data_IF_874576976634
#
_entry.id   IF_874576976634
#
_cell.length_a   1.000
_cell.length_b   1.000
_cell.length_c   1.000
_cell.angle_alpha   90.00
_cell.angle_beta   90.00
_cell.angle_gamma   90.00
#
_symmetry.space_group_name_H-M   'P 1'
#
loop_
_entity.id
_entity.type
_entity.pdbx_description
1 polymer ?
#
# COMPACT_ATOMS: atom_id res chain seq x y z
N UNK A 1 -20.08 67.97 56.52
CA UNK A 1 -19.53 66.73 56.52
C UNK A 1 -19.06 65.75 55.25
N UNK A 2 -18.03 65.50 55.01
CA UNK A 2 -17.90 64.72 53.65
C UNK A 2 -17.91 63.56 53.55
N UNK A 3 -18.28 63.09 53.02
CA UNK A 3 -18.95 61.21 52.40
C UNK A 3 -17.63 60.51 51.89
N UNK A 4 -17.20 59.68 52.42
CA UNK A 4 -15.62 58.82 52.44
C UNK A 4 -16.49 58.01 51.26
N UNK A 5 -16.10 57.64 50.27
CA UNK A 5 -16.56 56.65 49.15
C UNK A 5 -15.53 55.07 49.61
N UNK A 6 -15.87 54.42 50.18
CA UNK A 6 -15.37 52.82 50.26
C UNK A 6 -14.22 52.90 48.51
N UNK A 7 -13.64 52.48 48.84
CA UNK A 7 -12.94 51.83 47.42
C UNK A 7 -13.10 49.97 47.07
N UNK A 8 -13.65 49.53 46.84
CA UNK A 8 -13.56 48.58 46.53
C UNK A 8 -12.38 47.64 46.41
N UNK A 9 -12.58 46.52 47.77
CA UNK A 9 -11.24 46.03 47.55
C UNK A 9 -11.47 44.80 46.50
N UNK A 10 -10.38 44.85 45.72
CA UNK A 10 -10.09 43.52 44.53
C UNK A 10 -9.58 42.65 45.00
N UNK A 11 -10.93 41.34 45.47
CA UNK A 11 -9.88 40.25 46.06
C UNK A 11 -9.47 39.58 44.73
N UNK A 12 -8.31 39.28 45.26
CA UNK A 12 -7.10 38.68 44.27
C UNK A 12 -7.77 36.94 44.04
N UNK A 13 -8.35 36.80 42.98
CA UNK A 13 -8.72 35.14 42.48
C UNK A 13 -6.88 34.50 42.96
N UNK A 14 -7.37 33.87 44.18
CA UNK A 14 -5.96 32.44 44.36
C UNK A 14 -6.64 32.04 42.87
N UNK A 15 -5.36 31.59 41.69
CA UNK A 15 -5.35 31.05 40.76
C UNK A 15 -5.39 30.03 41.22
N UNK A 16 -6.19 28.92 41.27
CA UNK A 16 -6.25 27.78 42.19
C UNK A 16 -5.22 26.35 41.51
N UNK A 17 -4.57 25.96 42.01
CA UNK A 17 -3.81 24.44 41.51
C UNK A 17 -4.64 23.69 40.89
N UNK A 18 -4.76 23.81 39.50
CA UNK A 18 -5.53 23.37 38.37
C UNK A 18 -4.40 22.85 37.33
N UNK A 19 -3.35 24.12 37.29
CA UNK A 19 -2.24 23.68 36.19
C UNK A 19 -1.70 22.07 36.52
N UNK A 20 -1.38 21.49 37.53
CA UNK A 20 -0.89 20.09 37.76
C UNK A 20 -1.72 19.63 37.24
N UNK A 21 -3.16 19.32 37.13
CA UNK A 21 -3.97 18.32 36.72
C UNK A 21 -4.41 18.45 35.21
N UNK A 22 -4.12 19.96 34.65
CA UNK A 22 -3.89 19.59 33.37
C UNK A 22 -2.96 19.22 32.81
N UNK A 23 -1.78 19.61 33.46
CA UNK A 23 -0.45 18.61 32.99
C UNK A 23 -0.46 17.08 32.78
N UNK A 24 -1.30 16.84 34.04
CA UNK A 24 -1.12 15.21 34.02
C UNK A 24 -2.38 14.37 32.89
N UNK A 25 -3.33 15.12 32.60
CA UNK A 25 -4.75 15.25 31.75
C UNK A 25 -4.24 15.12 30.20
N UNK A 26 -3.49 16.47 29.91
CA UNK A 26 -2.55 16.48 28.54
C UNK A 26 -1.77 15.26 28.41
N UNK A 27 -0.63 14.82 29.12
CA UNK A 27 -0.29 13.86 29.34
C UNK A 27 -1.08 12.75 28.95
N UNK A 28 -2.03 12.07 29.78
CA UNK A 28 -2.84 11.17 29.98
C UNK A 28 -3.70 10.86 28.27
N UNK A 29 -4.12 12.08 27.63
CA UNK A 29 -5.05 12.75 26.57
C UNK A 29 -3.99 12.08 25.47
N UNK A 30 -2.41 12.76 25.00
CA UNK A 30 -1.10 12.05 24.90
C UNK A 30 -1.23 11.03 24.29
N UNK A 31 -0.71 10.09 25.83
CA UNK A 31 -1.03 8.64 25.47
C UNK A 31 -1.96 7.79 25.11
N UNK A 32 -2.96 8.36 25.47
CA UNK A 32 -4.38 7.73 24.96
C UNK A 32 -4.17 7.98 23.29
N UNK A 33 -4.08 9.22 23.00
CA UNK A 33 -3.74 9.52 21.35
C UNK A 33 -2.71 8.77 20.63
N UNK A 34 -1.53 8.26 21.26
CA UNK A 34 -0.30 7.58 20.83
C UNK A 34 -0.78 6.18 21.16
N UNK A 35 -2.01 5.81 21.86
CA UNK A 35 -2.08 4.27 22.28
C UNK A 35 -2.80 3.94 20.86
N UNK A 36 -4.11 4.88 20.68
CA UNK A 36 -4.63 4.61 19.29
C UNK A 36 -4.46 4.94 18.14
N UNK A 37 -3.11 5.79 18.14
CA UNK A 37 -2.71 5.69 16.40
C UNK A 37 -2.02 4.45 16.57
N UNK A 38 -0.64 3.70 16.87
CA UNK A 38 -0.22 2.56 17.09
C UNK A 38 -1.04 1.57 17.20
N UNK A 39 -2.40 1.22 17.59
CA UNK A 39 -3.63 0.34 17.85
C UNK A 39 -4.29 0.59 16.15
N UNK A 40 -4.32 1.58 15.78
CA UNK A 40 -5.25 1.66 14.42
C UNK A 40 -4.04 1.59 13.27
N UNK A 41 -2.89 1.01 13.40
CA UNK A 41 -2.37 0.80 11.68
C UNK A 41 -2.94 -1.01 10.78
N UNK A 42 -3.55 -0.47 10.19
CA UNK A 42 -4.18 -1.61 9.23
C UNK A 42 -3.57 -2.42 8.20
N UNK A 43 -1.90 -1.62 7.86
CA UNK A 43 -1.38 -2.13 6.43
C UNK A 43 0.08 -2.38 6.55
N UNK A 44 0.61 -1.21 7.60
CA UNK A 44 1.77 -1.50 8.15
C UNK A 44 2.27 -2.27 9.41
N UNK A 45 3.48 -3.28 8.97
CA UNK A 45 4.26 -4.09 10.33
C UNK A 45 5.54 -3.53 10.41
N UNK A 46 6.01 -3.36 11.30
CA UNK A 46 7.68 -2.88 11.30
C UNK A 46 8.66 -3.76 10.99
N UNK A 47 8.23 -5.29 11.04
CA UNK A 47 9.03 -6.08 10.32
C UNK A 47 8.57 -6.45 8.77
N UNK A 48 7.65 -6.35 8.30
CA UNK A 48 7.49 -6.25 6.87
C UNK A 48 7.76 -5.02 5.84
N UNK A 49 7.76 -5.01 4.41
CA UNK A 49 7.75 -4.23 3.29
C UNK A 49 6.39 -3.82 3.55
N UNK A 50 6.59 -2.77 2.95
CA UNK A 50 4.95 -2.31 2.29
C UNK A 50 5.47 -1.56 1.29
N UNK A 51 5.14 -1.82 -0.17
CA UNK A 51 4.30 -1.08 -1.04
C UNK A 51 3.26 -0.22 -1.18
N UNK A 52 3.39 1.15 -1.65
CA UNK A 52 3.03 2.10 -1.51
C UNK A 52 2.51 2.79 -2.93
N UNK A 53 1.29 2.65 -4.09
CA UNK A 53 1.25 3.95 -4.91
C UNK A 53 1.01 4.96 -4.73
N UNK A 54 1.94 5.89 -5.59
CA UNK A 54 1.56 7.53 -5.25
C UNK A 54 0.88 7.71 -6.94
N UNK A 55 -0.27 8.51 -6.58
CA UNK A 55 -0.29 9.25 -8.09
C UNK A 55 0.06 10.34 -7.61
N UNK A 56 1.16 11.09 -9.10
CA UNK A 56 1.59 11.96 -8.98
C UNK A 56 0.89 13.31 -9.85
N UNK A 57 0.78 14.35 -9.90
CA UNK A 57 0.36 15.47 -10.51
C UNK A 57 0.39 15.51 -11.84
N UNK A 58 1.06 15.13 -12.23
CA UNK A 58 1.34 15.00 -13.83
C UNK A 58 0.83 13.91 -14.55
N UNK A 59 -0.10 13.08 -13.78
CA UNK A 59 -0.43 11.67 -13.71
C UNK A 59 0.62 10.22 -14.01
N UNK A 60 1.89 10.74 -13.57
CA UNK A 60 2.89 9.34 -13.53
C UNK A 60 2.04 8.38 -11.84
N UNK A 61 2.86 7.77 -12.06
CA UNK A 61 2.53 6.57 -11.30
C UNK A 61 4.03 6.36 -9.73
N UNK A 62 4.44 6.64 -8.56
CA UNK A 62 5.57 6.56 -7.83
C UNK A 62 5.29 5.28 -7.38
N UNK A 63 5.53 3.89 -7.34
CA UNK A 63 5.55 2.53 -6.38
C UNK A 63 6.58 2.72 -5.36
N UNK A 64 6.68 3.67 -3.75
CA UNK A 64 7.37 3.49 -3.33
C UNK A 64 7.82 2.10 -2.16
N UNK A 65 8.45 1.44 -2.28
CA UNK A 65 8.71 0.68 -0.89
C UNK A 65 10.14 0.65 -0.01
N UNK A 66 9.10 0.88 1.23
CA UNK A 66 9.52 0.89 2.42
C UNK A 66 10.53 -0.21 2.97
N UNK A 67 11.81 -0.58 3.28
CA UNK A 67 11.86 -1.66 4.01
C UNK A 67 13.05 -1.53 4.91
N UNK A 68 11.83 -1.88 6.17
CA UNK A 68 12.37 -1.82 7.34
C UNK A 68 14.04 -2.29 7.61
N UNK A 69 13.95 -3.63 7.17
CA UNK A 69 15.07 -4.51 7.63
C UNK A 69 16.37 -4.08 6.93
N UNK A 70 16.03 -3.75 5.83
CA UNK A 70 17.35 -2.90 4.92
C UNK A 70 17.74 -1.78 5.10
N UNK A 71 16.41 -0.96 6.06
CA UNK A 71 16.32 0.69 6.38
C UNK A 71 17.01 1.40 5.03
N UNK A 72 15.44 1.05 3.97
CA UNK A 72 15.66 1.64 2.93
C UNK A 72 14.26 1.59 1.97
N UNK A 73 14.38 2.73 1.19
CA UNK A 73 13.11 3.62 0.25
C UNK A 73 13.85 3.38 -1.18
N UNK A 74 12.87 2.95 -1.82
CA UNK A 74 13.14 2.49 -3.13
C UNK A 74 11.74 3.34 -4.06
N UNK A 75 11.85 4.01 -4.67
CA UNK A 75 10.84 4.67 -5.29
C UNK A 75 11.26 4.17 -7.04
N UNK A 76 9.93 3.75 -7.59
CA UNK A 76 9.97 3.04 -9.01
C UNK A 76 8.47 4.17 -9.42
N UNK A 77 9.42 4.65 -10.86
CA UNK A 77 8.49 5.96 -11.33
C UNK A 77 8.15 5.32 -12.86
N UNK A 78 6.39 5.46 -12.78
CA UNK A 78 6.16 4.71 -13.75
C UNK A 78 5.69 5.72 -15.02
N UNK A 79 6.04 6.58 -16.38
CA UNK A 79 5.61 7.07 -17.17
C UNK A 79 3.91 7.27 -16.94
N UNK A 80 2.94 8.51 -17.35
CA UNK A 80 1.63 8.63 -17.45
C UNK A 80 1.48 8.28 -18.80
N UNK A 81 2.18 8.09 -19.92
CA UNK A 81 1.81 7.48 -21.15
C UNK A 81 1.77 6.17 -21.47
N UNK A 82 1.98 5.33 -19.91
CA UNK A 82 2.05 3.54 -20.35
C UNK A 82 1.09 3.38 -20.37
N UNK A 83 0.78 2.38 -21.59
CA UNK A 83 -0.35 2.04 -21.98
C UNK A 83 -0.69 0.70 -21.16
N UNK A 84 -1.71 0.42 -20.06
CA UNK A 84 -1.78 -0.34 -19.46
C UNK A 84 -3.23 -1.04 -19.64
N UNK A 85 -3.43 -2.31 -18.83
CA UNK A 85 -4.67 -3.09 -19.16
C UNK A 85 -5.37 -3.15 -17.61
N UNK A 86 -6.19 -1.88 -17.51
CA UNK A 86 -6.87 -1.35 -16.62
C UNK A 86 -7.91 -2.86 -15.92
N UNK A 87 -7.23 -2.69 -14.48
CA UNK A 87 -8.12 -3.94 -13.86
C UNK A 87 -9.29 -3.59 -13.70
N UNK A 88 -10.66 -4.85 -13.33
CA UNK A 88 -12.19 -4.64 -13.12
C UNK A 88 -12.19 -4.63 -15.11
N UNK A 89 -11.65 -5.36 -16.12
CA UNK A 89 -12.26 -5.45 -17.42
C UNK A 89 -12.59 -4.13 -17.83
N UNK A 90 -11.52 -3.12 -17.31
CA UNK A 90 -11.83 -1.75 -18.35
C UNK A 90 -11.42 -1.69 -19.29
N UNK A 91 -10.74 -2.75 -19.81
CA UNK A 91 -9.72 -2.42 -20.68
C UNK A 91 -8.68 -1.96 -21.16
N UNK A 92 -7.93 -1.36 -21.93
CA UNK A 92 -6.58 -0.67 -22.58
C UNK A 92 -6.57 1.01 -21.98
N UNK A 93 -6.11 1.87 -20.64
CA UNK A 93 -5.74 3.08 -20.97
C UNK A 93 -4.45 3.40 -20.75
N UNK A 94 -4.29 4.71 -20.75
CA UNK A 94 -2.84 5.13 -20.08
C UNK A 94 -2.91 5.57 -18.57
N UNK A 95 -1.76 5.28 -18.28
CA UNK A 95 -1.73 4.88 -16.65
C UNK A 95 -2.16 6.60 -15.95
N UNK A 96 -1.69 7.40 -17.18
CA UNK A 96 -2.22 8.67 -16.16
C UNK A 96 -3.51 8.90 -16.15
N UNK A 97 -4.51 8.63 -16.92
CA UNK A 97 -6.22 8.60 -16.90
C UNK A 97 -6.11 7.34 -15.54
N UNK A 98 -6.03 6.58 -15.28
CA UNK A 98 -6.22 5.24 -14.23
C UNK A 98 -7.02 5.72 -13.24
N UNK A 99 -6.11 6.77 -11.91
CA UNK A 99 -6.72 7.38 -10.85
C UNK A 99 -8.10 7.98 -10.89
N UNK A 100 -8.55 9.10 -12.40
CA UNK A 100 -9.43 9.96 -12.65
C UNK A 100 -10.37 8.57 -12.70
N UNK A 101 -10.40 7.86 -13.72
CA UNK A 101 -11.46 7.05 -13.94
C UNK A 101 -11.68 6.07 -12.53
N UNK A 102 -10.59 5.58 -11.57
CA UNK A 102 -11.30 5.08 -10.41
C UNK A 102 -12.12 5.73 -9.98
N UNK A 103 -11.91 7.28 -9.72
CA UNK A 103 -12.19 8.35 -9.32
C UNK A 103 -14.01 8.34 -9.56
N UNK A 104 -14.10 7.98 -10.87
CA UNK A 104 -15.07 8.10 -11.80
C UNK A 104 -16.18 6.81 -11.36
N UNK A 105 -15.29 5.71 -11.52
CA UNK A 105 -16.07 4.21 -10.96
C UNK A 105 -15.90 4.07 -9.75
N UNK A 106 -15.72 4.82 -8.83
CA UNK A 106 -16.18 4.89 -6.95
C UNK A 106 -14.89 4.14 -6.58
N UNK A 107 -13.94 3.77 -7.53
CA UNK A 107 -12.95 2.92 -6.92
C UNK A 107 -11.54 3.60 -6.03
N UNK A 108 -11.30 4.85 -6.52
CA UNK A 108 -10.86 6.14 -6.07
C UNK A 108 -9.02 5.47 -6.49
N UNK A 109 -8.15 5.68 -5.63
CA UNK A 109 -6.93 4.60 -6.02
C UNK A 109 -6.50 3.72 -5.98
N UNK A 110 -7.94 2.69 -5.70
CA UNK A 110 -7.62 1.44 -5.32
C UNK A 110 -7.26 0.51 -6.80
N UNK A 111 -8.08 1.14 -7.78
CA UNK A 111 -8.06 1.11 -9.29
C UNK A 111 -6.61 1.28 -9.97
N UNK A 112 -6.01 2.28 -9.62
CA UNK A 112 -5.03 2.35 -9.75
C UNK A 112 -3.50 1.04 -9.20
N UNK A 113 -4.19 0.63 -7.70
CA UNK A 113 -3.26 -0.14 -6.98
C UNK A 113 -3.40 -1.39 -8.17
N UNK A 114 -4.84 -2.05 -8.00
CA UNK A 114 -5.31 -3.43 -8.83
C UNK A 114 -4.54 -2.91 -10.24
N UNK A 115 -4.29 -2.25 -10.89
CA UNK A 115 -4.09 -2.18 -12.46
C UNK A 115 -2.50 -2.49 -12.23
N UNK A 116 -1.83 -1.80 -11.42
CA UNK A 116 -0.11 -2.12 -10.90
C UNK A 116 -0.20 -3.89 -10.53
N UNK A 117 -0.82 -4.51 -9.69
CA UNK A 117 -0.56 -6.02 -9.83
C UNK A 117 -0.89 -6.40 -10.56
N UNK A 118 -1.98 -6.28 -11.52
CA UNK A 118 -2.93 -6.76 -12.72
C UNK A 118 -0.98 -6.58 -13.84
N UNK A 119 -1.12 -5.45 -13.98
CA UNK A 119 -0.11 -5.23 -15.10
C UNK A 119 1.17 -5.57 -15.05
N UNK A 120 2.08 -5.07 -13.90
CA UNK A 120 3.00 -4.69 -13.10
C UNK A 120 3.14 -6.26 -12.73
N UNK A 121 2.54 -6.93 -11.98
CA UNK A 121 2.86 -7.51 -10.84
C UNK A 121 3.37 -7.35 -9.54
N UNK A 122 3.31 -5.53 -9.32
CA UNK A 122 3.63 -5.00 -8.09
C UNK A 122 2.50 -5.58 -6.77
N UNK A 123 3.09 -6.08 -5.69
CA UNK A 123 2.78 -6.11 -4.55
C UNK A 123 1.95 -5.00 -4.17
N UNK A 124 1.29 -4.39 -4.41
CA UNK A 124 1.03 -2.96 -3.80
C UNK A 124 -0.29 -3.14 -3.34
N UNK A 125 -1.08 -2.47 -2.03
CA UNK A 125 -2.05 -2.51 -1.18
C UNK A 125 -2.74 -1.22 -0.72
N UNK A 126 -1.76 -0.61 -0.47
CA UNK A 126 -1.40 0.70 -0.34
C UNK A 126 -1.42 2.06 -1.16
N UNK A 127 -2.27 2.88 -1.42
CA UNK A 127 -2.66 4.04 -2.77
C UNK A 127 -3.14 4.63 -1.83
N UNK A 128 -2.26 5.79 -2.63
CA UNK A 128 -2.48 7.50 -2.24
C UNK A 128 -2.31 8.72 -3.37
N UNK A 129 -3.00 9.83 -2.82
CA UNK A 129 -2.47 11.25 -3.77
C UNK A 129 -1.21 11.88 -3.76
N UNK A 130 -0.53 12.38 -4.22
CA UNK A 130 0.26 13.06 -4.55
C UNK A 130 1.07 13.83 -3.38
N UNK A 131 0.48 13.50 -2.13
CA UNK A 131 0.96 14.43 -1.17
C UNK A 131 2.23 13.59 -0.74
N UNK A 132 1.53 12.32 -0.47
CA UNK A 132 2.09 10.92 -0.01
C UNK A 132 3.78 10.72 -0.62
N UNK A 133 4.16 11.26 -1.59
CA UNK A 133 5.29 12.12 -1.69
C UNK A 133 6.24 12.25 -0.89
N UNK A 134 5.81 12.96 0.18
CA UNK A 134 6.79 13.51 1.04
C UNK A 134 7.07 12.01 2.20
N UNK A 135 6.55 10.58 1.95
CA UNK A 135 7.30 9.82 2.68
C UNK A 135 8.35 9.63 2.07
N UNK A 136 8.46 9.32 0.93
CA UNK A 136 9.67 9.11 -0.43
C UNK A 136 11.26 10.06 -0.50
N UNK A 137 10.47 11.24 -0.45
CA UNK A 137 11.55 12.54 -0.68
C UNK A 137 12.83 12.76 0.54
N UNK A 138 12.38 12.54 1.71
CA UNK A 138 13.16 12.70 3.03
C UNK A 138 12.77 13.80 3.42
N UNK A 139 12.29 14.96 2.92
CA UNK A 139 12.07 16.29 3.13
C UNK A 139 10.81 16.44 4.66
N UNK A 140 11.76 16.67 5.63
CA UNK A 140 11.07 16.71 7.15
C UNK A 140 9.59 17.53 6.72
N UNK A 141 9.39 18.70 5.97
CA UNK A 141 8.46 19.72 5.86
C UNK A 141 7.55 18.58 4.97
N UNK A 142 7.65 18.25 3.86
CA UNK A 142 6.99 17.20 3.15
C UNK A 142 6.54 15.56 3.81
N UNK A 143 6.79 15.24 4.57
CA UNK A 143 6.46 14.27 5.78
C UNK A 143 5.98 14.54 6.72
N UNK A 144 5.93 15.55 7.02
CA UNK A 144 4.64 16.61 7.72
C UNK A 144 3.12 16.66 7.67
N UNK A 145 3.61 16.99 6.00
CA UNK A 145 2.26 17.28 5.15
C UNK A 145 1.85 15.81 4.39
N UNK A 146 2.61 14.80 4.86
CA UNK A 146 1.92 14.12 4.04
C UNK A 146 1.07 12.99 5.38
N UNK A 147 1.54 13.33 6.67
CA UNK A 147 1.42 12.67 7.46
C UNK A 147 -0.20 13.63 8.25
N UNK A 148 -0.06 15.05 8.27
CA UNK A 148 -1.20 15.57 8.66
C UNK A 148 -2.35 16.32 7.58
N UNK A 149 -1.77 15.92 5.97
CA UNK A 149 -2.79 16.82 5.19
C UNK A 149 -3.87 15.78 4.80
N UNK A 150 -4.88 16.60 4.55
CA UNK A 150 -5.68 15.67 3.80
C UNK A 150 -5.82 15.61 2.63
N UNK A 151 -5.45 14.45 1.91
CA UNK A 151 -5.61 13.62 0.57
C UNK A 151 -6.39 12.64 0.63
N UNK A 152 -6.78 11.88 -0.81
CA UNK A 152 -7.22 10.48 -0.80
C UNK A 152 -6.43 9.52 -0.73
N UNK A 153 -6.66 8.47 0.39
CA UNK A 153 -5.66 7.43 0.51
C UNK A 153 -6.44 6.13 1.58
N UNK A 154 -6.15 5.04 0.88
CA UNK A 154 -6.56 3.88 2.34
C UNK A 154 -6.02 3.64 3.26
N UNK A 155 -4.87 4.16 3.89
CA UNK A 155 -4.06 4.23 4.65
C UNK A 155 -4.69 5.19 5.91
N UNK A 156 -4.58 4.33 7.01
CA UNK A 156 -5.58 4.72 8.24
C UNK A 156 -4.35 6.09 9.02
N UNK A 157 -4.51 6.38 9.99
CA UNK A 157 -3.34 7.76 10.65
C UNK A 157 -2.37 7.15 10.93
N UNK A 158 -2.65 5.79 11.88
CA UNK A 158 -1.63 4.80 12.44
C UNK A 158 -0.36 4.81 11.63
N UNK A 159 -1.14 3.96 10.10
CA UNK A 159 -0.34 3.61 8.84
C UNK A 159 0.79 4.79 8.52
N UNK A 160 0.05 6.42 8.33
CA UNK A 160 0.74 7.50 8.17
C UNK A 160 1.90 7.77 8.93
N UNK A 161 1.63 7.67 10.16
CA UNK A 161 2.29 7.95 11.40
C UNK A 161 3.51 7.32 11.38
N UNK A 162 3.80 5.87 11.17
CA UNK A 162 4.63 4.66 11.35
C UNK A 162 5.32 5.39 9.93
N UNK A 163 4.55 5.22 8.21
CA UNK A 163 5.33 5.52 7.48
C UNK A 163 6.64 6.94 7.53
N UNK A 164 5.95 7.88 8.08
CA UNK A 164 6.47 9.17 8.56
C UNK A 164 7.71 8.98 9.56
N UNK A 165 7.38 8.05 10.38
CA UNK A 165 8.14 7.87 11.22
C UNK A 165 10.04 7.25 10.81
N UNK A 166 9.33 6.22 9.71
CA UNK A 166 10.62 5.52 9.26
C UNK A 166 10.99 6.31 8.04
N UNK A 167 10.60 6.83 7.40
CA UNK A 167 11.11 7.76 6.81
C UNK A 167 12.02 8.58 7.26
N UNK A 168 11.75 9.10 8.14
CA UNK A 168 12.53 10.16 9.16
C UNK A 168 14.22 9.69 9.45
N UNK A 169 13.96 8.38 9.80
CA UNK A 169 14.94 7.54 10.18
C UNK A 169 15.95 7.36 8.97
N UNK A 170 15.42 6.95 7.72
CA UNK A 170 16.11 6.64 6.24
C UNK A 170 16.82 7.80 6.05
N UNK A 171 18.08 7.30 5.94
CA UNK A 171 19.64 8.48 4.69
C UNK A 171 19.40 8.89 3.88
N UNK A 172 19.51 9.83 3.05
CA UNK A 172 19.36 10.29 1.69
C UNK A 172 19.99 9.09 0.60
N UNK A 173 21.22 8.90 0.80
CA UNK A 173 21.75 7.51 0.59
C UNK A 173 21.28 6.35 0.45
N UNK A 174 20.49 5.85 1.18
CA UNK A 174 19.25 4.88 1.22
C UNK A 174 18.27 5.01 0.56
N UNK A 175 18.00 6.43 -0.07
CA UNK A 175 17.01 6.36 -1.18
C UNK A 175 17.26 6.23 -2.54
N UNK A 176 16.17 5.29 -3.11
CA UNK A 176 17.43 4.87 -4.94
C UNK A 176 15.89 4.90 -5.49
N UNK A 177 15.68 6.13 -6.23
CA UNK A 177 14.87 5.83 -7.58
C UNK A 177 15.48 5.41 -8.74
N UNK A 178 14.20 4.37 -9.22
CA UNK A 178 14.30 3.70 -10.79
C UNK A 178 13.36 4.47 -11.45
N UNK A 179 13.63 4.75 -12.67
CA UNK A 179 12.86 5.17 -13.55
C UNK A 179 12.69 4.06 -14.37
N UNK A 180 11.25 3.52 -14.63
CA UNK A 180 11.19 2.33 -15.67
C UNK A 180 11.24 2.83 -16.72
N UNK A 181 11.09 3.93 -17.33
CA UNK A 181 11.26 4.26 -19.05
C UNK A 181 12.78 4.12 -19.01
N UNK A 182 13.64 4.27 -17.99
CA UNK A 182 15.18 3.93 -18.71
C UNK A 182 15.51 2.42 -18.16
N UNK A 183 14.67 1.57 -18.05
CA UNK A 183 14.79 0.30 -18.04
C UNK A 183 14.24 -0.62 -19.15
N UNK A 184 14.58 -2.06 -19.28
CA UNK A 184 14.12 -2.84 -21.03
C UNK A 184 12.63 -3.31 -19.68
N UNK A 185 12.31 -2.91 -18.95
CA UNK A 185 10.90 -3.42 -18.41
C UNK A 185 9.62 -2.32 -19.17
N UNK A 186 10.26 -1.09 -19.28
CA UNK A 186 9.42 -0.44 -20.18
C UNK A 186 9.83 -0.46 -21.62
N UNK A 187 8.92 -0.91 -22.64
CA UNK A 187 8.64 -0.56 -24.72
C UNK A 187 8.78 0.57 -24.71
N UNK A 188 9.65 1.56 -25.20
CA UNK A 188 8.92 2.39 -25.61
C UNK A 188 8.02 2.56 -27.68
N UNK A 189 7.02 2.70 -27.70
CA UNK A 189 6.35 2.18 -28.67
C UNK A 189 5.16 3.49 -29.55
N UNK A 190 4.34 3.21 -30.18
CA UNK A 190 3.45 3.92 -31.11
C UNK A 190 2.67 3.00 -30.72
N UNK A 191 1.79 3.92 -29.68
CA UNK A 191 0.46 3.26 -29.23
C UNK A 191 -0.78 2.79 -30.53
N UNK A 192 -2.04 2.33 -29.82
CA UNK A 192 -2.34 2.16 -30.77
C UNK A 192 -3.48 3.92 -31.40
N UNK A 193 -3.55 4.95 -30.44
CA UNK A 193 -4.03 5.87 -30.66
C UNK A 193 -2.80 6.45 -31.82
N UNK A 194 -1.74 6.37 -32.02
CA UNK A 194 -0.71 7.00 -32.78
C UNK A 194 0.34 7.82 -32.27
N UNK A 195 0.22 8.04 -31.00
CA UNK A 195 1.32 8.63 -29.67
C UNK A 195 2.15 7.70 -29.47
N UNK A 196 3.26 8.45 -29.12
CA UNK A 196 4.77 7.54 -28.74
C UNK A 196 3.98 7.25 -26.90
N UNK A 197 4.27 6.17 -26.11
CA UNK A 197 4.20 5.82 -24.91
C UNK A 197 4.76 4.66 -24.92
N UNK A 198 4.53 3.89 -24.06
CA UNK A 198 5.62 2.84 -23.06
C UNK A 198 4.46 1.52 -23.17
N UNK A 199 5.00 0.73 -23.49
CA UNK A 199 4.42 -0.78 -23.71
C UNK A 199 5.12 -1.49 -22.28
N UNK A 200 4.23 -2.57 -21.45
CA UNK A 200 5.21 -3.09 -20.48
C UNK A 200 5.97 -4.61 -21.02
N UNK A 201 7.10 -5.09 -20.98
CA UNK A 201 7.46 -6.06 -21.40
C UNK A 201 7.34 -7.06 -20.43
N UNK A 202 6.90 -8.32 -20.77
CA UNK A 202 6.54 -9.83 -20.41
C UNK A 202 7.72 -10.19 -19.09
N UNK A 203 9.00 -9.54 -19.44
CA UNK A 203 10.33 -9.95 -18.45
C UNK A 203 10.53 -9.01 -17.70
N UNK A 204 10.13 -9.01 -15.98
CA UNK A 204 10.75 -8.79 -15.05
C UNK A 204 11.99 -9.08 -14.59
N UNK A 205 12.67 -7.63 -14.88
CA UNK A 205 14.12 -7.63 -14.30
C UNK A 205 14.47 -8.49 -13.09
N UNK A 206 15.45 -9.28 -12.89
CA UNK A 206 15.62 -10.12 -11.10
C UNK A 206 15.86 -8.75 -10.26
N UNK A 207 16.10 -7.68 -10.79
CA UNK A 207 16.33 -6.56 -10.23
C UNK A 207 15.13 -6.09 -9.20
N UNK A 208 14.17 -6.11 -10.06
CA UNK A 208 12.86 -5.67 -9.88
C UNK A 208 11.95 -6.50 -8.67
N UNK A 209 11.91 -8.08 -9.04
CA UNK A 209 12.00 -8.86 -8.28
C UNK A 209 12.62 -8.93 -6.61
N UNK A 210 13.82 -8.77 -6.21
CA UNK A 210 14.53 -8.12 -5.47
C UNK A 210 13.99 -7.47 -4.80
N UNK A 211 13.66 -6.38 -5.41
CA UNK A 211 12.89 -5.31 -4.73
C UNK A 211 11.37 -5.78 -3.96
N UNK A 212 10.40 -6.59 -4.68
CA UNK A 212 9.28 -6.77 -3.98
C UNK A 212 9.47 -7.94 -2.99
N UNK A 213 10.22 -8.78 -3.00
CA UNK A 213 10.71 -10.13 -2.49
C UNK A 213 10.61 -9.86 -1.12
N UNK A 214 9.51 -10.47 -0.20
CA UNK A 214 8.98 -10.58 0.82
C UNK A 214 9.70 -11.50 1.95
N UNK A 215 10.76 -10.71 2.81
CA UNK A 215 11.72 -11.94 2.95
C UNK A 215 11.50 -13.10 3.80
N UNK A 216 10.09 -12.56 4.30
CA UNK A 216 9.50 -13.96 5.51
C UNK A 216 8.97 -14.82 4.44
N UNK A 217 8.44 -14.81 3.52
CA UNK A 217 8.20 -15.91 2.19
C UNK A 217 9.54 -16.72 1.86
N UNK A 218 10.45 -15.57 1.27
CA UNK A 218 11.59 -15.73 0.59
C UNK A 218 12.64 -16.79 1.27
N UNK A 219 12.60 -16.66 2.44
CA UNK A 219 13.49 -17.26 3.74
C UNK A 219 13.00 -18.30 3.88
N UNK A 220 11.87 -18.34 4.15
CA UNK A 220 10.93 -20.19 4.37
C UNK A 220 10.63 -20.79 3.23
N UNK A 221 11.00 -20.58 2.15
CA UNK A 221 10.84 -21.16 0.95
C UNK A 221 9.05 -21.10 0.74
N UNK A 222 7.85 -20.54 1.49
CA UNK A 222 6.82 -20.96 0.95
C UNK A 222 5.87 -21.34 -0.30
N UNK A 223 5.04 -22.57 -0.10
CA UNK A 223 4.64 -22.88 -1.10
C UNK A 223 3.89 -22.81 -1.51
N UNK A 224 2.91 -22.15 -2.71
CA UNK A 224 1.36 -21.85 -2.76
C UNK A 224 0.50 -22.68 -3.41
N UNK A 225 -0.48 -23.36 -3.32
CA UNK A 225 -1.29 -24.10 -4.27
C UNK A 225 -2.14 -22.72 -4.71
N UNK A 226 -2.72 -22.67 -5.94
CA UNK A 226 -3.77 -21.78 -6.49
C UNK A 226 -4.76 -23.05 -6.78
N UNK A 227 -6.26 -22.89 -6.21
CA UNK A 227 -7.59 -23.38 -6.81
C UNK A 227 -8.13 -22.51 -7.54
N UNK A 228 -8.14 -22.73 -8.92
CA UNK A 228 -8.97 -21.77 -10.19
C UNK A 228 -10.35 -22.25 -10.37
N UNK A 229 -11.14 -21.57 -9.44
CA UNK A 229 -12.81 -21.63 -9.79
C UNK A 229 -13.44 -20.36 -10.67
N UNK A 230 -12.12 -19.65 -11.27
CA UNK A 230 -12.65 -18.04 -11.84
C UNK A 230 -13.53 -18.70 -13.21
N UNK A 231 -12.99 -19.82 -13.62
CA UNK A 231 -13.66 -20.10 -15.86
C UNK A 231 -12.47 -19.10 -15.86
N UNK A 232 -11.70 -18.30 -15.64
CA UNK A 232 -10.92 -17.65 -16.38
C UNK A 232 -9.13 -18.63 -16.48
N UNK A 233 -8.47 -18.92 -17.79
CA UNK A 233 -7.29 -18.93 -17.58
C UNK A 233 -6.20 -18.53 -16.85
N UNK A 234 -6.32 -17.46 -17.32
CA UNK A 234 -5.21 -16.41 -17.20
C UNK A 234 -5.22 -15.28 -15.23
N UNK A 235 -5.96 -15.71 -15.28
CA UNK A 235 -6.20 -15.42 -13.84
C UNK A 235 -5.34 -15.81 -12.48
N UNK A 236 -4.96 -17.18 -12.64
CA UNK A 236 -4.44 -17.91 -11.65
C UNK A 236 -3.14 -17.62 -12.18
N UNK A 237 -2.96 -17.86 -13.51
CA UNK A 237 -1.30 -17.67 -13.75
C UNK A 237 -0.87 -16.09 -13.05
N UNK A 238 -1.67 -14.87 -13.21
CA UNK A 238 -1.38 -13.65 -13.02
C UNK A 238 -1.40 -13.92 -11.53
N UNK A 239 -2.06 -14.08 -10.78
CA UNK A 239 -1.45 -14.19 -9.52
C UNK A 239 -1.02 -15.02 -9.24
N UNK A 240 -0.16 -16.37 -9.74
CA UNK A 240 1.11 -16.92 -9.71
C UNK A 240 2.43 -16.38 -10.23
N UNK A 241 2.24 -15.21 -10.55
CA UNK A 241 3.32 -13.99 -11.20
C UNK A 241 3.45 -13.50 -9.95
N UNK A 242 2.12 -12.85 -9.47
CA UNK A 242 2.49 -11.80 -8.67
C UNK A 242 3.40 -12.54 -7.15
N UNK A 243 2.67 -13.64 -7.03
CA UNK A 243 3.47 -14.86 -5.75
C UNK A 243 4.88 -14.94 -5.97
N UNK A 244 5.54 -14.98 -7.48
CA UNK A 244 6.79 -14.90 -7.70
C UNK A 244 7.28 -14.12 -7.39
N UNK A 245 6.57 -12.99 -7.61
CA UNK A 245 7.61 -11.45 -7.01
C UNK A 245 7.28 -11.22 -6.22
N UNK A 246 6.45 -11.92 -5.18
CA UNK A 246 6.68 -11.63 -3.63
C UNK A 246 7.73 -12.69 -3.21
N UNK A 247 8.25 -13.60 -3.77
CA UNK A 247 9.41 -14.72 -3.38
C UNK A 247 8.99 -16.01 -2.57
N UNK A 248 7.41 -15.69 -3.33
CA UNK A 248 6.67 -17.47 -3.01
C UNK A 248 6.98 -18.42 -4.35
N UNK A 249 6.79 -20.11 -4.12
CA UNK A 249 7.30 -20.78 -5.00
C UNK A 249 5.59 -21.20 -4.99
N UNK A 250 5.25 -20.91 -6.27
CA UNK A 250 3.92 -21.84 -6.95
C UNK A 250 4.02 -23.14 -7.51
N UNK A 251 3.58 -24.03 -6.24
CA UNK A 251 3.91 -25.35 -6.48
C UNK A 251 2.77 -26.40 -7.12
N UNK A 252 1.65 -25.49 -7.34
CA UNK A 252 0.23 -26.15 -8.26
C UNK A 252 -0.65 -25.13 -7.87
N UNK A 253 -0.79 -25.47 -9.65
CA UNK A 253 -2.50 -24.36 -10.10
C UNK A 253 -3.13 -25.40 -10.48
N UNK A 254 -4.45 -25.61 -9.53
CA UNK A 254 -5.47 -26.75 -9.52
C UNK A 254 -6.68 -26.30 -10.24
N UNK A 255 -7.22 -26.58 -11.48
CA UNK A 255 -8.24 -25.71 -12.10
C UNK A 255 -9.34 -26.63 -11.71
N UNK A 256 -10.24 -26.13 -11.07
CA UNK A 256 -11.48 -26.35 -10.30
C UNK A 256 -13.44 -26.11 -10.98
N UNK A 257 -13.76 -26.97 -10.65
CA UNK A 257 -15.25 -26.37 -11.54
C UNK A 257 -15.09 -24.81 -10.77
N UNK A 258 -16.35 -23.77 -11.63
CA UNK A 258 -16.78 -22.56 -11.20
C UNK A 258 -17.31 -22.31 -10.03
N UNK A 259 -17.30 -21.39 -9.14
CA UNK A 259 -17.64 -21.62 -8.35
C UNK A 259 -18.04 -20.07 -7.54
N UNK A 260 -19.35 -19.56 -7.39
CA UNK A 260 -19.67 -18.67 -6.90
C UNK A 260 -19.33 -17.65 -5.77
N UNK A 261 -17.80 -17.17 -5.70
CA UNK A 261 -17.31 -16.83 -4.48
C UNK A 261 -16.26 -15.71 -5.09
N UNK A 262 -15.32 -14.63 -4.48
CA UNK A 262 -14.69 -13.84 -4.58
C UNK A 262 -13.24 -14.47 -4.65
N UNK A 263 -12.63 -14.35 -3.35
CA UNK A 263 -11.24 -15.35 -3.10
C UNK A 263 -10.79 -15.09 -1.72
N UNK A 264 -10.01 -16.62 -1.22
CA UNK A 264 -10.04 -16.86 -0.11
C UNK A 264 -8.63 -16.92 -0.45
N UNK A 265 -7.76 -16.43 0.79
CA UNK A 265 -6.21 -16.72 1.67
C UNK A 265 -5.87 -17.66 2.75
N UNK A 266 -5.94 -18.57 2.27
CA UNK A 266 -5.77 -19.95 3.69
C UNK A 266 -4.75 -20.37 4.25
N UNK A 267 -3.78 -20.46 5.55
CA UNK A 267 -2.51 -20.38 5.83
C UNK A 267 -1.99 -21.13 6.86
N UNK A 268 -1.20 -20.89 7.46
CA UNK A 268 -0.63 -21.22 8.89
C UNK A 268 -0.23 -19.92 9.45
N UNK A 269 0.54 -19.84 8.61
CA UNK A 269 1.55 -18.08 9.20
C UNK A 269 0.12 -16.88 8.86
N UNK A 270 -0.51 -16.73 9.95
CA UNK A 270 -1.26 -15.61 10.61
C UNK A 270 -0.71 -14.21 9.50
N UNK A 271 0.75 -13.91 9.41
CA UNK A 271 0.97 -12.68 9.31
C UNK A 271 1.01 -12.47 7.42
N UNK A 272 1.75 -13.65 7.03
CA UNK A 272 1.99 -14.22 5.44
C UNK A 272 0.60 -14.10 5.05
N UNK A 273 -0.59 -14.60 5.81
CA UNK A 273 -2.14 -15.15 4.87
C UNK A 273 -2.69 -13.70 5.13
N UNK A 274 -2.33 -12.74 6.02
CA UNK A 274 -3.08 -11.35 6.53
C UNK A 274 -2.39 -10.41 5.10
N UNK A 275 -0.98 -10.62 4.73
CA UNK A 275 0.08 -9.87 4.23
C UNK A 275 -0.91 -10.02 2.41
N UNK A 276 -0.90 -11.62 2.16
CA UNK A 276 -1.21 -11.53 0.47
C UNK A 276 -2.64 -11.39 0.54
N UNK A 277 -3.62 -11.70 1.73
CA UNK A 277 -5.18 -11.58 1.56
C UNK A 277 -5.23 -10.24 1.41
N UNK A 278 -4.39 -9.01 1.79
CA UNK A 278 -4.44 -7.97 1.93
C UNK A 278 -4.16 -7.75 -0.04
N UNK A 279 -3.05 -7.97 -0.30
CA UNK A 279 -2.35 -7.92 -1.71
C UNK A 279 -3.39 -8.17 -2.65
N UNK A 280 -4.50 -9.23 -2.27
CA UNK A 280 -5.24 -9.60 -3.63
C UNK A 280 -6.58 -8.99 -3.33
N UNK A 281 -7.42 -8.41 -2.20
CA UNK A 281 -8.27 -7.61 -1.51
C UNK A 281 -8.88 -9.19 -1.28
N UNK A 282 -8.63 -9.90 -0.98
CA UNK A 282 -9.41 -11.62 -0.19
C UNK A 282 -9.49 -12.07 1.47
N UNK A 283 -10.16 -12.76 1.31
CA UNK A 283 -10.79 -13.24 2.67
C UNK A 283 -9.78 -13.76 3.36
N UNK A 284 -9.12 -14.08 4.98
CA UNK A 284 -8.17 -14.33 5.45
C UNK A 284 -8.66 -15.90 6.14
N UNK A 285 -8.29 -17.15 6.00
CA UNK A 285 -8.71 -18.04 6.86
C UNK A 285 -6.92 -18.81 7.57
N UNK A 286 -7.17 -19.09 8.50
CA UNK A 286 -6.13 -19.91 9.26
C UNK A 286 -6.42 -20.65 9.56
N UNK A 287 -5.36 -22.17 8.86
CA UNK A 287 -5.90 -23.45 8.64
C UNK A 287 -5.65 -23.95 10.41
N UNK A 288 -6.60 -24.92 10.66
CA UNK A 288 -6.76 -26.00 12.24
C UNK A 288 -6.06 -26.88 12.05
N UNK A 289 -5.78 -27.13 10.70
CA UNK A 289 -5.62 -28.80 10.49
C UNK A 289 -3.57 -28.66 9.90
N UNK A 290 -3.57 -30.02 8.94
CA UNK A 290 -2.51 -30.09 8.76
C UNK A 290 -2.36 -30.33 6.62
N UNK A 291 -2.23 -29.33 5.52
CA UNK A 291 -2.06 -29.25 4.64
C UNK A 291 -0.70 -29.28 4.12
N UNK A 292 -0.24 -29.90 3.02
CA UNK A 292 1.08 -29.98 2.09
C UNK A 292 1.44 -28.65 1.70
N UNK A 293 0.34 -27.92 1.91
CA UNK A 293 1.12 -26.66 1.04
C UNK A 293 1.15 -25.46 2.24
N UNK A 294 2.22 -24.23 2.45
CA UNK A 294 2.16 -23.48 3.41
C UNK A 294 1.19 -22.38 3.27
N UNK A 295 0.46 -21.73 2.08
CA UNK A 295 -0.69 -21.36 1.49
C UNK A 295 -1.46 -21.90 0.58
N UNK A 296 -2.89 -21.59 0.60
CA UNK A 296 -3.69 -22.07 -0.51
C UNK A 296 -4.63 -20.78 -0.85
N UNK A 297 -4.54 -20.59 -2.33
CA UNK A 297 -5.60 -19.30 -2.50
C UNK A 297 -6.22 -20.03 -3.67
N UNK A 298 -7.76 -19.86 -3.11
CA UNK A 298 -9.22 -19.69 -3.42
C UNK A 298 -9.12 -18.51 -4.53
N UNK A 299 -9.24 -19.10 -6.14
CA UNK A 299 -10.53 -18.12 -6.71
C UNK A 299 -11.63 -18.38 -7.44
N UNK A 300 -12.45 -17.55 -6.57
CA UNK A 300 -13.82 -17.64 -7.32
C UNK A 300 -13.79 -17.20 -8.70
N UNK A 301 -15.29 -16.92 -9.14
CA UNK A 301 -15.88 -16.68 -9.67
C UNK A 301 -15.76 -14.79 -9.83
N UNK A 302 -16.38 -14.37 -8.76
CA UNK A 302 -15.80 -12.78 -8.95
C UNK A 302 -15.38 -12.41 -8.55
N UNK A 303 -13.86 -13.03 -8.56
CA UNK A 303 -12.65 -12.47 -8.86
C UNK A 303 -11.75 -11.87 -9.93
N UNK A 304 -12.55 -12.56 -11.21
CA UNK A 304 -11.87 -12.39 -12.33
C UNK A 304 -12.57 -10.54 -12.81
N UNK A 305 -14.19 -10.05 -11.93
CA UNK A 305 -14.40 -8.94 -11.77
C UNK A 305 -13.39 -7.83 -11.64
N UNK A 306 -12.39 -7.74 -10.65
CA UNK A 306 -11.24 -7.31 -9.89
C UNK A 306 -9.87 -7.52 -10.10
N UNK A 307 -9.28 -8.24 -10.87
CA UNK A 307 -8.23 -9.01 -11.53
C UNK A 307 -8.15 -8.78 -12.79
#
# INVERSE_FOLDING_TARGET
MPVHKRRPIRKKVKKGKIWPYLVIFSALALIAFLFLTVTSRGYWSEDSKLSLVINNPDGSATVSVFDPKREEIINISIPSNTEVEVAHQLGLFKLGSVWRLGENEGLGGELLAATLRHQFKFPVSTWADSKAVGFSDGNLINILEAIKGSYKTNMKMGDRLALGTFSLGIKNTKRTNINLSETPYLVKTTLKDGEEGYVVSKNISQRLLSIFANDVITENSYKVEINDSTGNLEVSSDVGGLMEVMGAKVASIVKKDQSDFDCRVSGYDKKVVKEVARILSCEQEIYKGRSSFDLEIDLGSQFVEKF
#
